data_IF_206833815905
#
_entry.id   IF_206833815905
#
_cell.length_a   1.000
_cell.length_b   1.000
_cell.length_c   1.000
_cell.angle_alpha   90.00
_cell.angle_beta   90.00
_cell.angle_gamma   90.00
#
_symmetry.space_group_name_H-M   'P 1'
#
loop_
_entity.id
_entity.type
_entity.pdbx_description
1 polymer ?
#
# COMPACT_ATOMS: atom_id res chain seq x y z
N UNK A 1 58.01 -17.65 -48.79
CA UNK A 1 59.11 -18.04 -48.06
C UNK A 1 59.20 -17.08 -47.01
N UNK A 2 59.70 -17.11 -45.69
CA UNK A 2 60.67 -17.22 -45.11
C UNK A 2 61.33 -15.98 -44.64
N UNK A 3 61.04 -16.11 -42.90
CA UNK A 3 61.33 -16.75 -41.69
C UNK A 3 60.70 -15.50 -40.51
N UNK A 4 60.15 -16.17 -39.50
CA UNK A 4 60.07 -15.85 -38.18
C UNK A 4 61.16 -15.22 -37.42
N UNK A 5 60.54 -13.70 -36.11
CA UNK A 5 60.86 -13.70 -34.63
C UNK A 5 60.41 -12.53 -34.20
N UNK A 6 59.84 -13.50 -32.95
CA UNK A 6 58.98 -13.10 -32.07
C UNK A 6 59.94 -11.51 -31.18
N UNK A 7 58.82 -10.28 -30.69
CA UNK A 7 58.88 -10.13 -29.72
C UNK A 7 58.15 -9.79 -28.65
N UNK A 8 57.60 -10.10 -27.62
CA UNK A 8 55.92 -9.76 -26.85
C UNK A 8 55.62 -8.59 -26.37
N UNK A 9 53.67 -8.53 -26.66
CA UNK A 9 53.42 -7.49 -25.92
C UNK A 9 53.02 -8.08 -24.41
N UNK A 10 52.99 -7.32 -23.50
CA UNK A 10 52.40 -8.14 -21.96
C UNK A 10 50.98 -8.53 -22.04
N UNK A 11 50.24 -10.06 -21.67
CA UNK A 11 48.91 -10.02 -21.36
C UNK A 11 48.20 -8.97 -21.16
N UNK A 12 46.96 -8.70 -21.12
CA UNK A 12 45.74 -8.12 -20.40
C UNK A 12 45.55 -9.22 -19.38
N UNK A 13 45.49 -9.65 -18.63
CA UNK A 13 44.98 -10.43 -17.14
C UNK A 13 44.03 -10.35 -16.89
N UNK A 14 43.15 -10.90 -17.76
CA UNK A 14 41.34 -11.41 -17.73
C UNK A 14 41.45 -10.83 -15.95
N UNK A 15 40.63 -9.99 -15.44
CA UNK A 15 40.27 -9.74 -14.20
C UNK A 15 38.98 -10.97 -14.53
N UNK A 16 38.49 -12.21 -13.95
CA UNK A 16 38.20 -13.33 -13.62
C UNK A 16 37.07 -12.61 -12.44
N UNK A 17 35.75 -11.62 -12.55
CA UNK A 17 34.84 -11.60 -12.16
C UNK A 17 34.65 -12.59 -10.99
N UNK A 18 35.03 -12.49 -10.16
CA UNK A 18 34.95 -14.03 -8.86
C UNK A 18 33.70 -14.36 -9.09
N UNK A 19 33.03 -15.85 -9.91
CA UNK A 19 32.12 -16.55 -9.62
C UNK A 19 31.43 -16.62 -7.94
N UNK A 20 30.69 -15.51 -7.23
CA UNK A 20 30.13 -15.76 -5.99
C UNK A 20 29.25 -17.20 -6.29
N UNK A 21 29.96 -18.45 -5.78
CA UNK A 21 29.46 -19.42 -5.75
C UNK A 21 28.00 -19.37 -4.27
N UNK A 22 27.26 -19.73 -5.37
CA UNK A 22 25.75 -19.20 -4.89
C UNK A 22 24.84 -20.85 -4.46
N UNK A 23 24.70 -20.74 -2.90
CA UNK A 23 24.23 -22.15 -2.91
C UNK A 23 23.17 -22.42 -2.54
N UNK A 24 22.68 -22.85 -4.08
CA UNK A 24 21.06 -22.77 -3.59
C UNK A 24 20.46 -24.02 -2.65
N UNK A 25 19.69 -23.67 -2.25
CA UNK A 25 18.91 -24.59 -1.30
C UNK A 25 17.57 -25.02 -1.22
N UNK A 26 17.16 -26.23 -1.01
CA UNK A 26 15.72 -27.05 -1.05
C UNK A 26 15.44 -26.82 0.29
N UNK A 27 13.34 -26.09 0.16
CA UNK A 27 13.05 -26.73 1.80
C UNK A 27 11.76 -27.79 1.23
N UNK A 28 11.49 -29.02 1.60
CA UNK A 28 10.13 -28.96 1.93
C UNK A 28 9.33 -28.78 2.46
N UNK A 29 8.14 -28.37 2.14
CA UNK A 29 6.87 -28.19 2.98
C UNK A 29 5.97 -29.67 2.76
N UNK A 30 5.75 -30.13 3.96
CA UNK A 30 4.73 -30.61 4.54
C UNK A 30 3.50 -29.98 4.35
N UNK A 31 1.98 -30.80 4.16
CA UNK A 31 0.82 -30.38 4.04
C UNK A 31 0.20 -29.53 5.02
N UNK A 32 -0.11 -28.32 4.65
CA UNK A 32 -0.57 -27.42 5.82
C UNK A 32 0.32 -26.55 6.38
N UNK A 33 1.78 -26.53 6.15
CA UNK A 33 2.46 -25.65 6.40
C UNK A 33 3.23 -24.47 5.89
N UNK A 34 3.57 -23.40 6.41
CA UNK A 34 4.41 -22.23 5.27
C UNK A 34 5.61 -22.08 5.74
N UNK A 35 6.55 -21.57 4.88
CA UNK A 35 7.74 -20.92 4.80
C UNK A 35 7.62 -19.71 5.25
N UNK A 36 8.56 -19.49 6.47
CA UNK A 36 8.88 -17.82 6.96
C UNK A 36 9.74 -17.72 6.58
N UNK A 37 9.96 -16.13 5.71
CA UNK A 37 11.07 -15.40 5.43
C UNK A 37 11.30 -14.17 5.21
N UNK A 38 12.64 -13.77 6.15
CA UNK A 38 13.06 -12.50 5.85
C UNK A 38 14.21 -12.77 4.92
N UNK A 39 13.82 -11.76 4.04
CA UNK A 39 15.15 -11.08 2.96
C UNK A 39 16.50 -10.45 3.78
N UNK A 40 17.48 -10.44 3.49
CA UNK A 40 18.49 -10.40 3.67
C UNK A 40 18.39 -8.50 3.70
N UNK A 41 19.32 -7.69 4.27
CA UNK A 41 19.29 -6.13 4.29
C UNK A 41 19.36 -5.18 2.78
N UNK A 42 20.53 -6.30 2.12
CA UNK A 42 21.43 -5.62 0.86
C UNK A 42 21.15 -6.32 -0.29
N UNK A 43 20.97 -7.83 -0.87
CA UNK A 43 20.58 -8.77 -1.83
C UNK A 43 19.65 -8.75 -1.79
N UNK A 44 18.77 -9.20 -2.70
CA UNK A 44 17.60 -9.68 -3.11
C UNK A 44 17.40 -11.70 -2.95
N UNK A 45 16.75 -11.88 -2.75
CA UNK A 45 16.52 -13.52 -2.67
C UNK A 45 15.44 -14.03 -3.58
N UNK A 46 16.44 -15.19 -4.37
CA UNK A 46 15.43 -15.42 -5.32
C UNK A 46 14.78 -17.34 -4.95
N UNK A 47 13.56 -17.26 -5.60
CA UNK A 47 12.76 -19.02 -5.25
C UNK A 47 12.40 -19.33 -6.26
N UNK A 48 12.12 -20.43 -6.50
CA UNK A 48 10.98 -21.02 -7.10
C UNK A 48 10.64 -22.35 -7.00
N UNK A 49 9.20 -22.65 -7.16
CA UNK A 49 8.72 -23.79 -6.89
C UNK A 49 9.17 -24.62 -8.04
N UNK A 50 9.46 -26.35 -7.41
CA UNK A 50 10.10 -27.11 -7.80
C UNK A 50 8.98 -28.54 -8.12
N UNK A 51 8.20 -28.74 -6.93
CA UNK A 51 6.96 -29.71 -6.90
C UNK A 51 5.85 -29.35 -5.99
N UNK A 52 4.69 -30.05 -6.24
CA UNK A 52 3.55 -29.57 -5.51
C UNK A 52 3.09 -28.25 -6.24
N UNK A 53 2.42 -27.34 -4.87
CA UNK A 53 1.75 -25.97 -4.97
C UNK A 53 1.88 -25.65 -3.89
N UNK A 54 2.69 -24.17 -4.27
CA UNK A 54 2.17 -23.46 -2.75
C UNK A 54 1.91 -22.24 -3.41
N UNK A 55 1.92 -21.56 -2.53
CA UNK A 55 0.93 -20.06 -2.58
C UNK A 55 2.12 -18.79 -1.46
N UNK A 56 1.97 -17.27 -2.02
CA UNK A 56 2.15 -16.53 -1.16
C UNK A 56 0.83 -15.55 -0.95
N UNK A 57 0.19 -15.70 0.35
CA UNK A 57 -0.61 -14.74 0.65
C UNK A 57 -1.96 -14.77 -0.63
N UNK A 58 -1.85 -15.58 -1.08
CA UNK A 58 -3.46 -16.13 -1.98
C UNK A 58 -3.21 -16.45 -3.85
N UNK A 59 -1.46 -15.80 -3.94
CA UNK A 59 -0.98 -15.54 -5.01
C UNK A 59 -0.48 -17.28 -5.27
N UNK A 60 -0.91 -17.84 -6.21
CA UNK A 60 -0.05 -19.55 -6.56
C UNK A 60 1.03 -19.41 -7.38
N UNK A 61 2.52 -19.75 -6.73
CA UNK A 61 3.68 -19.86 -7.56
C UNK A 61 3.50 -20.98 -8.63
N UNK A 62 4.05 -19.97 -9.70
CA UNK A 62 4.16 -21.03 -10.99
C UNK A 62 5.09 -21.74 -10.52
N UNK A 63 5.02 -22.93 -11.41
CA UNK A 63 6.04 -24.57 -11.21
C UNK A 63 7.13 -23.70 -12.07
N UNK A 64 8.66 -24.29 -11.07
CA UNK A 64 10.15 -23.67 -11.99
C UNK A 64 10.33 -22.32 -12.34
N UNK A 65 9.21 -21.20 -12.21
CA UNK A 65 9.96 -19.99 -12.13
C UNK A 65 10.94 -19.37 -11.14
N UNK A 66 11.59 -18.55 -11.33
CA UNK A 66 12.46 -17.90 -10.37
C UNK A 66 11.86 -16.34 -10.37
N UNK A 67 11.33 -16.16 -8.88
CA UNK A 67 10.67 -14.94 -8.83
C UNK A 67 12.25 -14.43 -8.13
N UNK A 68 12.44 -13.27 -7.90
CA UNK A 68 13.07 -12.03 -7.04
C UNK A 68 12.73 -11.44 -6.27
N UNK A 69 12.90 -11.48 -4.92
CA UNK A 69 11.93 -10.86 -3.74
C UNK A 69 13.37 -9.60 -3.52
N UNK A 70 13.06 -8.76 -3.17
CA UNK A 70 13.52 -7.41 -2.94
C UNK A 70 14.40 -7.26 -1.72
N UNK A 71 15.85 -7.13 -1.24
CA UNK A 71 16.33 -6.94 0.06
C UNK A 71 15.20 -6.55 1.22
N UNK A 72 15.13 -6.98 2.42
CA UNK A 72 14.07 -6.69 3.60
C UNK A 72 12.77 -7.28 3.47
N UNK A 73 12.28 -7.67 2.23
CA UNK A 73 11.00 -8.01 2.12
C UNK A 73 10.65 -9.46 3.07
N UNK A 74 9.54 -9.57 3.53
CA UNK A 74 8.90 -9.90 4.90
C UNK A 74 8.19 -11.06 4.37
N UNK A 75 7.57 -12.72 3.86
CA UNK A 75 6.93 -13.16 3.29
C UNK A 75 6.79 -13.95 3.51
N UNK A 76 5.33 -15.17 3.87
CA UNK A 76 5.50 -16.88 3.89
C UNK A 76 4.96 -17.31 2.68
N UNK A 77 5.65 -18.16 2.49
CA UNK A 77 5.11 -19.77 1.32
C UNK A 77 4.20 -20.62 1.90
N UNK A 78 3.19 -20.48 2.08
CA UNK A 78 2.30 -21.68 2.35
C UNK A 78 2.06 -22.76 1.25
N UNK A 79 1.34 -24.08 1.46
CA UNK A 79 1.10 -25.00 1.01
C UNK A 79 0.30 -25.61 1.33
N UNK A 80 -1.11 -26.26 0.48
CA UNK A 80 -2.16 -26.85 0.81
C UNK A 80 -2.22 -28.20 0.65
N UNK A 81 -1.12 -28.96 -0.08
CA UNK A 81 -1.17 -30.07 0.00
C UNK A 81 0.44 -30.65 0.02
N UNK A 82 1.42 -30.18 0.06
CA UNK A 82 2.89 -30.15 0.34
C UNK A 82 3.31 -29.80 -1.04
N UNK A 83 4.71 -29.06 -0.66
CA UNK A 83 5.42 -28.55 -1.97
C UNK A 83 7.16 -28.46 -1.49
N UNK A 84 7.96 -28.74 -2.10
CA UNK A 84 9.86 -28.57 -2.81
C UNK A 84 9.82 -26.65 -3.36
N UNK A 85 10.52 -25.53 -2.15
CA UNK A 85 10.72 -24.33 -2.60
C UNK A 85 12.46 -24.60 -2.87
N UNK A 86 12.80 -24.19 -3.88
CA UNK A 86 14.33 -23.85 -3.99
C UNK A 86 14.49 -22.36 -4.09
N UNK A 87 16.06 -22.18 -3.20
CA UNK A 87 15.90 -20.65 -2.60
C UNK A 87 17.51 -20.71 -3.53
N UNK A 88 17.83 -19.23 -3.81
CA UNK A 88 18.98 -18.93 -4.15
C UNK A 88 19.22 -17.54 -3.82
N UNK A 89 19.82 -17.15 -2.60
CA UNK A 89 20.51 -16.23 -1.85
C UNK A 89 20.30 -16.43 -0.01
N UNK A 90 20.63 -15.34 0.07
CA UNK A 90 20.72 -15.26 1.54
C UNK A 90 19.92 -14.70 2.42
N UNK A 91 19.10 -15.37 3.41
CA UNK A 91 17.79 -14.79 4.01
C UNK A 91 18.64 -14.64 5.73
N UNK A 92 18.29 -13.51 5.95
CA UNK A 92 18.06 -13.14 7.62
C UNK A 92 17.45 -13.90 8.63
N UNK A 93 16.29 -14.53 8.22
CA UNK A 93 15.52 -15.94 8.91
C UNK A 93 14.68 -16.39 7.72
N UNK A 94 14.90 -17.83 8.39
CA UNK A 94 13.91 -18.57 7.61
C UNK A 94 13.73 -19.87 8.12
N UNK A 95 12.21 -20.21 8.77
CA UNK A 95 11.93 -21.64 9.45
C UNK A 95 10.64 -22.06 8.53
N UNK A 96 9.96 -23.35 8.85
CA UNK A 96 8.57 -23.87 8.65
C UNK A 96 8.22 -23.66 9.82
N UNK A 97 7.16 -23.27 9.50
CA UNK A 97 5.92 -23.57 10.79
C UNK A 97 4.85 -24.27 10.38
N UNK A 98 4.07 -25.33 10.94
CA UNK A 98 2.82 -26.24 10.76
C UNK A 98 1.81 -25.68 11.21
N UNK A 99 1.90 -25.07 12.89
CA UNK A 99 0.90 -24.28 13.21
C UNK A 99 0.43 -22.77 12.32
N UNK A 100 -0.56 -22.51 11.57
CA UNK A 100 -1.17 -21.18 10.76
C UNK A 100 -2.66 -21.43 11.00
N UNK A 101 -3.08 -19.62 10.95
CA UNK A 101 -4.68 -19.68 10.55
C UNK A 101 -5.01 -20.19 9.82
N UNK A 102 -4.25 -20.66 8.40
CA UNK A 102 -4.82 -20.71 6.97
C UNK A 102 -6.21 -21.33 6.51
N UNK A 103 -6.40 -22.18 7.45
CA UNK A 103 -8.01 -23.26 7.76
C UNK A 103 -8.87 -21.70 7.78
N UNK A 104 -8.86 -21.35 8.74
CA UNK A 104 -10.01 -20.11 9.35
C UNK A 104 -10.11 -18.89 8.30
N UNK A 105 -9.07 -18.44 7.48
CA UNK A 105 -8.70 -17.43 6.44
C UNK A 105 -9.59 -18.32 5.36
N UNK A 106 -9.37 -19.17 4.79
CA UNK A 106 -9.95 -20.18 3.34
C UNK A 106 -11.42 -20.07 3.89
N UNK A 107 -11.77 -20.60 5.43
CA UNK A 107 -12.97 -20.59 5.35
C UNK A 107 -14.02 -19.31 5.83
N UNK A 108 -13.62 -18.29 5.58
CA UNK A 108 -13.82 -16.59 5.66
C UNK A 108 -14.25 -16.35 4.27
N UNK A 109 -13.05 -16.77 3.46
CA UNK A 109 -13.51 -16.65 1.86
C UNK A 109 -14.59 -17.63 1.11
N UNK A 110 -14.51 -18.59 1.79
CA UNK A 110 -15.69 -19.64 0.82
C UNK A 110 -17.09 -18.84 1.50
N UNK A 111 -17.30 -18.46 3.05
CA UNK A 111 -18.38 -17.50 3.27
C UNK A 111 -18.40 -16.29 2.45
N UNK A 112 -17.77 -15.14 1.72
CA UNK A 112 -17.58 -14.35 1.21
C UNK A 112 -18.04 -14.83 -0.25
N UNK A 113 -17.43 -15.75 -0.62
CA UNK A 113 -17.51 -16.38 -2.29
C UNK A 113 -18.98 -17.03 -2.45
N UNK A 114 -20.08 -17.46 -1.10
CA UNK A 114 -21.41 -17.43 -1.13
C UNK A 114 -21.83 -16.15 -0.90
N UNK A 115 -21.76 -15.36 -0.67
CA UNK A 115 -22.33 -13.53 -0.89
C UNK A 115 -22.22 -13.06 -1.96
N UNK A 116 -21.44 -13.23 -2.72
CA UNK A 116 -20.85 -12.56 -3.71
C UNK A 116 -22.09 -13.84 -5.08
N UNK A 117 -21.84 -14.82 -5.22
CA UNK A 117 -22.59 -15.78 -5.55
C UNK A 117 -24.00 -15.37 -5.50
N UNK A 118 -24.70 -15.10 -4.69
CA UNK A 118 -25.93 -14.85 -4.13
C UNK A 118 -26.21 -13.35 -4.24
N UNK A 119 -25.06 -12.47 -4.20
CA UNK A 119 -25.51 -10.76 -4.94
C UNK A 119 -25.70 -11.21 -6.70
N UNK A 120 -24.81 -11.62 -7.32
CA UNK A 120 -24.68 -11.85 -8.87
C UNK A 120 -26.21 -12.29 -9.35
N UNK A 121 -26.53 -13.31 -8.98
CA UNK A 121 -27.71 -13.98 -9.04
C UNK A 121 -29.12 -13.36 -8.47
N UNK A 122 -29.01 -12.56 -8.00
CA UNK A 122 -30.25 -11.49 -7.45
C UNK A 122 -30.51 -10.83 -8.70
N UNK A 123 -31.83 -10.82 -9.71
CA UNK A 123 -32.56 -10.52 -10.69
C UNK A 123 -33.62 -9.31 -10.11
N UNK A 124 -32.82 -8.80 -8.66
CA UNK A 124 -33.73 -7.83 -7.55
C UNK A 124 -33.32 -6.31 -8.57
N UNK A 125 -34.17 -5.43 -9.04
CA UNK A 125 -33.22 -4.38 -8.97
C UNK A 125 -33.05 -3.56 -7.72
N UNK A 126 -33.17 -3.82 -6.79
CA UNK A 126 -32.98 -3.68 -5.33
C UNK A 126 -31.39 -3.53 -4.69
N UNK A 127 -30.84 -2.16 -4.80
CA UNK A 127 -29.42 -2.50 -4.43
C UNK A 127 -28.85 -3.64 -3.28
N UNK A 128 -29.83 -3.80 -2.62
CA UNK A 128 -29.42 -4.36 -1.49
C UNK A 128 -29.18 -5.49 -1.56
N UNK A 129 -30.37 -6.19 -2.23
CA UNK A 129 -30.44 -7.61 -2.79
C UNK A 129 -29.08 -7.95 -3.48
N UNK A 130 -28.58 -7.33 -4.31
CA UNK A 130 -27.02 -7.27 -5.39
C UNK A 130 -26.02 -6.85 -4.59
N UNK A 131 -25.82 -6.40 -3.66
CA UNK A 131 -24.47 -6.03 -2.77
C UNK A 131 -23.71 -7.04 -2.09
N UNK A 132 -22.40 -7.18 -2.93
CA UNK A 132 -21.58 -8.27 -2.80
C UNK A 132 -21.16 -7.65 -1.19
N UNK A 133 -20.70 -8.71 -0.47
CA UNK A 133 -19.69 -8.61 0.87
C UNK A 133 -18.72 -7.22 0.76
N UNK A 134 -19.41 -6.23 1.64
CA UNK A 134 -18.35 -5.39 2.23
C UNK A 134 -17.76 -6.04 3.70
N UNK A 135 -16.29 -6.11 3.50
CA UNK A 135 -15.39 -6.68 4.38
C UNK A 135 -14.85 -5.32 5.08
N UNK A 136 -14.83 -5.15 6.41
CA UNK A 136 -13.75 -4.19 7.05
C UNK A 136 -12.73 -4.93 8.08
N UNK A 137 -11.49 -5.19 7.69
CA UNK A 137 -10.12 -5.93 8.37
C UNK A 137 -9.52 -4.97 9.91
N UNK A 138 -10.64 -5.38 10.81
CA UNK A 138 -10.27 -4.49 12.05
C UNK A 138 -9.08 -5.45 13.23
N UNK A 139 -7.96 -4.28 13.95
CA UNK A 139 -7.62 -4.84 14.62
C UNK A 139 -6.36 -4.31 15.38
N UNK A 140 -5.51 -4.18 16.20
CA UNK A 140 -4.05 -3.77 16.40
C UNK A 140 -3.08 -3.31 15.51
N UNK A 141 -1.89 -3.09 15.82
CA UNK A 141 -0.68 -2.58 15.01
C UNK A 141 0.10 -4.26 14.84
N UNK A 142 0.42 -4.88 13.80
CA UNK A 142 1.04 -5.99 13.60
C UNK A 142 0.05 -7.07 14.38
N UNK A 143 -0.77 -7.06 13.74
CA UNK A 143 -2.01 -8.55 13.72
C UNK A 143 -2.12 -8.99 12.38
N UNK A 144 -1.43 -8.15 11.30
CA UNK A 144 -1.61 -9.40 10.02
C UNK A 144 -2.46 -8.94 8.51
N UNK A 145 -3.64 -7.49 9.04
CA UNK A 145 -4.66 -6.83 8.58
C UNK A 145 -4.45 -6.88 7.25
N UNK A 146 -2.85 -6.49 7.04
CA UNK A 146 -2.73 -6.73 5.22
C UNK A 146 -2.83 -7.72 4.12
N UNK A 147 -1.98 -8.40 5.39
CA UNK A 147 -1.39 -9.83 4.79
C UNK A 147 -3.10 -10.74 4.80
N UNK A 148 -4.00 -10.21 5.90
CA UNK A 148 -5.15 -10.87 5.62
C UNK A 148 -6.02 -10.32 4.28
N UNK A 149 -6.00 -9.12 4.45
CA UNK A 149 -6.57 -8.21 2.78
C UNK A 149 -6.30 -8.95 1.79
N UNK A 150 -4.89 -9.15 1.36
CA UNK A 150 -4.50 -9.45 0.41
C UNK A 150 -4.72 -10.86 0.32
N UNK A 151 -4.55 -11.63 1.22
CA UNK A 151 -5.15 -13.12 1.21
C UNK A 151 -6.45 -12.78 0.19
N UNK A 152 -7.88 -12.22 0.77
CA UNK A 152 -8.93 -12.58 0.70
C UNK A 152 -9.22 -11.76 -0.65
N UNK A 153 -8.52 -11.09 -1.04
CA UNK A 153 -8.46 -9.95 -2.46
C UNK A 153 -8.29 -11.36 -3.58
N UNK A 154 -6.78 -11.70 -3.26
CA UNK A 154 -5.90 -12.39 -4.36
C UNK A 154 -6.86 -13.91 -4.78
N UNK A 155 -7.60 -14.18 -3.51
CA UNK A 155 -8.00 -15.66 -3.96
C UNK A 155 -9.75 -15.35 -4.22
N UNK A 156 -10.34 -14.35 -4.39
CA UNK A 156 -11.59 -13.92 -4.99
C UNK A 156 -11.10 -13.36 -6.46
N UNK A 157 -10.21 -13.03 -6.43
CA UNK A 157 -9.50 -12.44 -8.13
C UNK A 157 -9.41 -13.73 -9.17
N UNK A 158 -8.81 -15.24 -7.75
CA UNK A 158 -8.84 -16.14 -8.49
C UNK A 158 -9.89 -16.83 -9.42
N UNK A 159 -10.83 -16.71 -8.26
CA UNK A 159 -11.80 -16.85 -8.39
C UNK A 159 -13.04 -16.14 -10.08
N UNK A 160 -12.12 -15.06 -10.34
CA UNK A 160 -12.58 -14.44 -11.68
C UNK A 160 -13.53 -13.41 -11.03
N UNK A 161 -13.55 -13.01 -9.31
CA UNK A 161 -13.91 -11.85 -9.16
C UNK A 161 -13.46 -10.45 -9.24
N UNK A 162 -13.76 -9.25 -9.53
CA UNK A 162 -12.86 -7.77 -9.06
C UNK A 162 -13.32 -7.28 -8.21
N UNK A 163 -13.18 -7.75 -7.14
CA UNK A 163 -13.16 -7.09 -5.21
C UNK A 163 -12.16 -5.31 -5.66
N UNK A 164 -13.20 -4.82 -5.20
CA UNK A 164 -12.34 -3.39 -5.01
C UNK A 164 -11.83 -3.26 -3.24
N UNK A 165 -10.23 -3.09 -3.35
CA UNK A 165 -9.73 -3.30 -2.12
C UNK A 165 -9.99 -1.49 -1.86
N UNK A 166 -10.06 -0.95 -0.76
CA UNK A 166 -9.70 -0.04 0.41
C UNK A 166 -8.65 -0.13 1.26
N UNK A 167 -7.48 0.83 1.19
CA UNK A 167 -6.68 0.83 1.87
C UNK A 167 -6.61 2.12 2.74
N UNK A 168 -7.27 2.19 4.06
CA UNK A 168 -7.26 3.19 5.21
C UNK A 168 -6.04 3.60 5.85
N UNK A 169 -5.07 2.56 5.89
CA UNK A 169 -3.43 2.97 6.22
C UNK A 169 -2.75 4.11 5.90
N UNK A 170 -3.12 5.10 6.31
CA UNK A 170 -1.92 6.22 6.21
C UNK A 170 -0.60 6.47 6.43
N UNK A 171 -0.46 5.09 7.23
CA UNK A 171 1.17 4.87 8.12
C UNK A 171 1.63 4.19 7.16
N UNK A 172 0.77 3.26 6.59
CA UNK A 172 1.96 1.83 6.15
C UNK A 172 0.93 1.58 4.86
N UNK A 173 0.08 2.15 4.01
CA UNK A 173 -0.81 1.96 3.03
C UNK A 173 0.18 1.05 1.98
N UNK A 174 -0.77 0.07 1.25
CA UNK A 174 -0.05 -0.59 0.10
C UNK A 174 -0.20 -0.44 -0.89
N UNK A 175 -1.05 0.77 -1.29
CA UNK A 175 -1.28 1.06 -2.74
C UNK A 175 -0.45 2.42 -3.61
N UNK A 176 0.25 2.80 -2.80
CA UNK A 176 0.76 4.18 -2.72
C UNK A 176 1.37 4.66 -1.86
N UNK A 177 2.35 5.89 -1.82
CA UNK A 177 2.85 6.30 -0.81
C UNK A 177 1.79 7.00 0.42
N UNK A 178 2.35 6.91 1.28
CA UNK A 178 2.38 6.96 2.68
C UNK A 178 1.62 8.12 2.45
N UNK A 179 0.82 8.58 4.32
CA UNK A 179 -0.40 9.83 4.00
C UNK A 179 -1.42 9.60 2.85
N UNK A 180 -2.38 8.83 2.50
CA UNK A 180 -2.86 8.47 1.44
C UNK A 180 -3.80 7.09 1.92
N UNK A 181 -5.19 7.33 1.74
CA UNK A 181 -6.17 6.55 1.77
C UNK A 181 -6.59 6.17 0.19
N UNK A 182 -6.73 5.23 0.10
CA UNK A 182 -7.07 4.94 -1.46
C UNK A 182 -7.66 3.60 -1.39
N UNK A 183 -8.44 3.51 -3.18
CA UNK A 183 -9.24 2.29 -3.31
C UNK A 183 -8.52 1.81 -4.77
N UNK A 184 -8.52 0.15 -4.76
CA UNK A 184 -8.08 -0.12 -6.77
C UNK A 184 -9.16 -1.00 -6.89
N UNK A 185 -9.77 -1.77 -7.65
CA UNK A 185 -9.88 -2.96 -7.75
C UNK A 185 -9.24 -3.82 -8.30
N UNK A 186 -8.72 -5.49 -7.82
CA UNK A 186 -8.19 -6.32 -7.80
C UNK A 186 -9.10 -7.46 -8.91
N UNK A 187 -8.13 -7.21 -10.44
CA UNK A 187 -8.58 -7.98 -11.39
C UNK A 187 -7.90 -9.31 -11.31
N UNK A 188 -6.57 -9.57 -10.67
CA UNK A 188 -5.81 -10.86 -10.60
C UNK A 188 -5.11 -11.16 -9.27
N UNK A 189 -4.68 -12.47 -8.74
CA UNK A 189 -4.19 -12.12 -7.95
C UNK A 189 -2.92 -11.47 -7.72
N UNK A 190 -2.87 -10.33 -6.31
CA UNK A 190 -1.94 -9.66 -5.94
C UNK A 190 -0.45 -10.67 -6.49
N UNK A 191 0.55 -9.39 -7.22
CA UNK A 191 1.41 -10.21 -7.40
C UNK A 191 2.45 -10.07 -5.82
N UNK A 192 2.92 -11.21 -5.61
CA UNK A 192 4.20 -11.07 -4.01
C UNK A 192 4.99 -10.33 -4.30
N UNK A 193 6.01 -10.00 -5.60
CA UNK A 193 6.70 -9.17 -5.27
C UNK A 193 6.50 -7.72 -5.79
N UNK A 194 5.88 -7.33 -6.77
CA UNK A 194 5.36 -6.17 -7.48
C UNK A 194 4.31 -5.69 -6.98
N UNK A 195 3.17 -6.29 -6.16
CA UNK A 195 2.04 -6.27 -5.29
C UNK A 195 1.07 -5.75 -6.02
N UNK A 196 0.48 -4.64 -5.98
CA UNK A 196 -0.88 -4.34 -6.24
C UNK A 196 -0.60 -3.35 -7.28
N UNK A 197 -1.37 -3.80 -8.95
CA UNK A 197 -1.09 -3.06 -10.31
C UNK A 197 -1.96 -1.47 -9.98
N UNK A 198 -1.09 -0.34 -10.72
CA UNK A 198 -1.16 1.09 -9.88
C UNK A 198 -2.10 1.82 -11.01
N UNK A 199 -2.62 0.97 -12.09
CA UNK A 199 -3.41 1.61 -13.76
C UNK A 199 -4.00 2.64 -13.22
N UNK A 200 -5.10 2.57 -12.29
CA UNK A 200 -6.20 3.75 -12.18
C UNK A 200 -6.72 3.99 -10.51
N UNK A 201 -5.85 4.21 -9.89
CA UNK A 201 -6.04 3.92 -8.00
C UNK A 201 -6.59 5.43 -7.69
N UNK A 202 -7.90 4.96 -7.20
CA UNK A 202 -8.63 6.67 -6.06
C UNK A 202 -7.81 6.53 -5.04
N UNK A 203 -7.41 7.83 -5.21
CA UNK A 203 -6.30 8.40 -4.22
C UNK A 203 -6.52 9.66 -3.48
N UNK A 204 -7.04 9.49 -1.88
CA UNK A 204 -7.33 11.14 -1.47
C UNK A 204 -5.64 11.34 -0.31
N UNK A 205 -4.76 12.10 -0.64
CA UNK A 205 -3.91 12.78 0.22
C UNK A 205 -4.10 13.21 1.17
N UNK A 206 -3.95 12.54 2.30
CA UNK A 206 -3.85 13.34 3.74
C UNK A 206 -3.10 14.15 3.95
N UNK A 207 -2.03 13.40 3.70
CA UNK A 207 -0.52 14.47 3.93
C UNK A 207 0.10 14.20 4.91
N UNK A 208 -0.64 13.52 6.33
CA UNK A 208 0.18 12.70 7.41
C UNK A 208 0.31 11.50 7.79
N UNK A 209 1.23 11.13 8.36
CA UNK A 209 1.51 9.15 8.74
C UNK A 209 0.61 9.03 10.11
N UNK A 210 -0.08 9.88 10.92
CA UNK A 210 -0.76 9.81 11.52
C UNK A 210 -2.27 10.56 11.79
N UNK A 211 -3.69 9.87 12.12
CA UNK A 211 -5.19 10.69 11.64
C UNK A 211 -4.77 11.54 13.00
N UNK A 212 -4.13 11.73 13.94
CA UNK A 212 -4.57 12.65 15.32
C UNK A 212 -3.75 14.01 15.17
N UNK A 213 -3.24 13.85 13.96
CA UNK A 213 -3.15 15.76 13.21
C UNK A 213 -4.20 15.93 12.62
N UNK A 214 -4.70 15.01 12.25
CA UNK A 214 -6.64 16.12 11.99
C UNK A 214 -7.82 14.50 11.68
N UNK A 215 -8.18 14.73 12.52
CA UNK A 215 -9.10 13.43 12.64
C UNK A 215 -10.88 13.85 11.95
N UNK A 216 -10.86 14.84 12.16
CA UNK A 216 -11.95 15.72 11.02
C UNK A 216 -11.32 15.28 9.40
N UNK A 217 -10.36 15.97 8.99
CA UNK A 217 -10.00 15.51 7.25
C UNK A 217 -10.08 14.17 7.27
N UNK A 218 -9.43 13.23 8.24
CA UNK A 218 -9.50 11.86 7.95
C UNK A 218 -11.14 11.37 7.39
N UNK A 219 -12.09 11.68 8.60
CA UNK A 219 -13.22 11.30 8.19
C UNK A 219 -14.22 11.93 7.06
N UNK A 220 -13.29 13.27 6.62
CA UNK A 220 -14.29 13.63 5.10
C UNK A 220 -13.86 13.14 4.03
N UNK A 221 -12.38 12.70 4.07
CA UNK A 221 -11.76 12.22 3.03
C UNK A 221 -12.01 10.71 2.78
N UNK A 222 -12.05 9.31 3.71
CA UNK A 222 -13.36 8.37 4.26
C UNK A 222 -14.61 8.65 3.84
N UNK A 223 -15.19 9.53 4.30
CA UNK A 223 -16.81 9.82 3.35
C UNK A 223 -16.42 10.24 2.06
N UNK A 224 -15.44 11.25 1.04
CA UNK A 224 -15.43 11.47 -0.06
C UNK A 224 -15.49 9.83 -1.28
N UNK A 225 -14.26 9.20 -0.23
CA UNK A 225 -13.90 7.71 -1.10
C UNK A 225 -15.22 6.76 -0.80
N UNK A 226 -15.82 6.90 0.20
CA UNK A 226 -17.08 6.00 -0.04
C UNK A 226 -17.97 6.30 -0.86
N UNK A 227 -18.43 7.54 -0.87
CA UNK A 227 -19.06 8.46 -1.92
C UNK A 227 -18.96 7.92 -3.11
N UNK A 228 -17.85 8.14 -3.75
CA UNK A 228 -16.96 7.49 -4.90
C UNK A 228 -17.67 5.61 -5.19
N UNK A 229 -17.40 5.01 -4.23
CA UNK A 229 -17.47 3.71 -4.38
C UNK A 229 -18.73 3.40 -4.79
N UNK A 230 -19.61 4.13 -3.65
CA UNK A 230 -20.85 3.87 -3.61
C UNK A 230 -21.54 3.80 -5.24
N UNK A 231 -20.96 5.33 -6.03
CA UNK A 231 -21.48 5.80 -7.31
C UNK A 231 -20.42 4.62 -8.17
N UNK A 232 -19.98 4.13 -8.04
CA UNK A 232 -18.89 2.81 -8.88
C UNK A 232 -19.83 1.70 -8.95
N UNK A 233 -20.11 1.43 -7.80
CA UNK A 233 -20.92 0.53 -7.54
C UNK A 233 -22.74 0.38 -7.68
N UNK A 234 -23.27 1.77 -7.65
CA UNK A 234 -24.40 1.82 -8.55
C UNK A 234 -24.36 1.33 -10.28
N UNK A 235 -23.35 2.19 -11.05
CA UNK A 235 -23.25 1.82 -11.86
C UNK A 235 -22.59 0.70 -12.59
N UNK A 236 -22.26 -0.66 -11.70
CA UNK A 236 -21.50 -1.55 -12.44
C UNK A 236 -21.93 -2.64 -11.40
N UNK A 237 -22.78 -3.38 -11.80
CA UNK A 237 -23.31 -4.66 -11.26
C UNK A 237 -22.40 -5.47 -10.79
N UNK A 238 -21.44 -6.08 -11.62
CA UNK A 238 -20.41 -7.07 -11.50
C UNK A 238 -19.13 -6.20 -9.87
N UNK A 239 -19.26 -5.42 -10.45
CA UNK A 239 -18.08 -4.67 -8.88
C UNK A 239 -18.68 -4.55 -7.41
N UNK A 240 -20.32 -4.36 -7.89
CA UNK A 240 -21.31 -4.40 -6.91
C UNK A 240 -21.11 -6.01 -6.06
N UNK A 241 -21.77 -6.67 -6.98
CA UNK A 241 -21.48 -8.17 -6.52
C UNK A 241 -20.51 -8.78 -6.08
N UNK A 242 -19.07 -8.47 -6.66
CA UNK A 242 -17.81 -8.57 -6.04
C UNK A 242 -17.68 -8.40 -4.74
N UNK A 243 -17.93 -7.27 -4.39
CA UNK A 243 -17.87 -6.53 -3.44
C UNK A 243 -16.50 -5.83 -2.72
N UNK A 244 -15.88 -5.85 -1.69
CA UNK A 244 -14.48 -5.19 -1.35
C UNK A 244 -14.32 -5.42 0.09
N UNK A 245 -12.89 -5.35 0.17
CA UNK A 245 -12.15 -5.47 1.36
C UNK A 245 -11.86 -4.33 1.68
N UNK A 246 -11.25 -3.50 3.06
CA UNK A 246 -11.30 -2.89 3.72
C UNK A 246 -10.25 -2.65 4.75
N UNK A 247 -9.12 -2.72 4.55
CA UNK A 247 -7.85 -2.71 5.47
C UNK A 247 -7.90 -1.74 6.19
N UNK A 248 -7.79 -1.46 7.59
CA UNK A 248 -7.37 0.22 8.50
C UNK A 248 -6.15 -0.02 8.74
N UNK A 249 -5.89 0.95 9.79
CA UNK A 249 -4.79 1.59 10.77
C UNK A 249 -5.09 0.81 11.49
N UNK A 250 -3.77 0.33 12.55
CA UNK A 250 -3.82 -0.14 13.38
C UNK A 250 -3.47 0.98 14.99
N UNK A 251 -5.08 1.75 15.17
CA UNK A 251 -5.04 2.93 15.33
C UNK A 251 -6.13 2.33 17.21
N UNK A 252 -5.16 1.38 17.33
CA UNK A 252 -5.55 0.30 18.78
C UNK A 252 -4.35 0.21 19.56
N UNK A 253 -4.11 0.73 20.33
CA UNK A 253 -2.98 -0.03 21.52
C UNK A 253 -3.25 -0.31 22.99
N UNK A 254 -2.75 -1.33 23.09
CA UNK A 254 -2.70 -2.20 24.56
C UNK A 254 -2.89 -3.97 24.59
N UNK A 255 -2.26 -4.45 25.15
CA UNK A 255 -2.60 -5.94 25.58
C UNK A 255 -4.10 -5.99 26.07
N UNK A 256 -4.44 -7.00 25.48
CA UNK A 256 -5.99 -7.19 25.88
C UNK A 256 -6.92 -6.46 25.53
N UNK A 257 -6.71 -5.48 24.26
CA UNK A 257 -7.53 -4.39 24.07
C UNK A 257 -8.15 -5.47 22.29
N UNK A 258 -7.91 -6.06 22.24
CA UNK A 258 -8.30 -7.20 20.92
C UNK A 258 -9.68 -8.00 21.38
N UNK A 259 -9.66 -8.35 22.99
CA UNK A 259 -10.97 -9.02 23.24
C UNK A 259 -12.01 -8.04 23.34
N UNK A 260 -11.39 -6.61 23.96
CA UNK A 260 -12.31 -5.30 23.90
C UNK A 260 -12.55 -4.54 23.17
N UNK A 261 -12.06 -4.73 21.87
CA UNK A 261 -12.27 -4.46 20.71
C UNK A 261 -13.28 -5.03 20.21
N UNK A 262 -13.34 -6.57 20.14
CA UNK A 262 -14.05 -7.58 19.74
C UNK A 262 -15.48 -7.20 20.23
N UNK A 263 -15.63 -7.02 21.56
CA UNK A 263 -16.67 -7.02 22.82
C UNK A 263 -17.20 -5.82 22.45
N UNK A 264 -16.49 -4.55 21.99
CA UNK A 264 -17.08 -3.06 21.38
C UNK A 264 -17.76 -3.12 20.21
N UNK A 265 -17.22 -3.37 19.44
CA UNK A 265 -17.96 -3.51 17.81
C UNK A 265 -19.40 -4.88 18.09
N UNK A 266 -19.16 -5.44 18.82
CA UNK A 266 -20.62 -6.59 19.13
C UNK A 266 -21.31 -5.22 19.64
N UNK A 267 -21.05 -4.68 20.70
CA UNK A 267 -21.84 -4.14 21.67
C UNK A 267 -22.53 -3.02 20.59
N UNK A 268 -21.64 -2.06 20.10
CA UNK A 268 -21.79 -1.15 18.74
C UNK A 268 -22.73 -1.78 17.63
N UNK A 269 -22.44 -2.28 17.11
CA UNK A 269 -23.21 -3.23 16.35
C UNK A 269 -24.56 -3.98 16.83
N UNK A 270 -24.69 -4.43 17.63
CA UNK A 270 -26.09 -5.26 17.93
C UNK A 270 -27.21 -5.17 17.32
N UNK A 271 -27.60 -3.43 17.07
CA UNK A 271 -28.71 -3.20 16.37
C UNK A 271 -28.67 -3.48 14.72
N UNK A 272 -27.80 -3.92 14.39
CA UNK A 272 -27.19 -4.01 12.81
C UNK A 272 -27.07 -5.63 12.58
N UNK A 273 -28.30 -5.63 12.24
CA UNK A 273 -28.94 -7.51 11.58
C UNK A 273 -27.91 -7.96 10.42
N UNK A 274 -27.26 -6.91 9.99
CA UNK A 274 -26.48 -7.06 8.59
C UNK A 274 -25.23 -7.18 8.43
N UNK A 275 -24.82 -7.11 9.60
CA UNK A 275 -22.88 -7.24 10.14
C UNK A 275 -23.01 -8.08 10.66
N UNK A 276 -21.83 -9.31 10.19
CA UNK A 276 -20.86 -10.52 10.93
C UNK A 276 -20.11 -9.76 11.56
N UNK A 277 -19.94 -10.06 12.71
CA UNK A 277 -18.34 -9.85 13.39
C UNK A 277 -17.55 -11.25 13.92
N UNK A 278 -16.83 -11.79 12.92
CA UNK A 278 -15.96 -12.63 12.79
C UNK A 278 -14.35 -12.87 13.64
N UNK A 279 -14.15 -13.32 14.99
CA UNK A 279 -12.98 -12.94 15.26
C UNK A 279 -11.98 -14.30 14.53
N UNK A 280 -10.61 -14.05 14.26
CA UNK A 280 -9.69 -14.89 13.99
C UNK A 280 -8.58 -14.38 14.69
N UNK A 281 -7.60 -15.49 14.58
CA UNK A 281 -6.33 -15.42 15.30
C UNK A 281 -5.50 -14.54 14.30
N UNK A 282 -5.00 -14.22 15.21
CA UNK A 282 -3.12 -13.75 14.42
C UNK A 282 -2.69 -14.51 13.99
N UNK A 283 -2.03 -14.56 12.87
CA UNK A 283 -0.58 -15.86 12.61
C UNK A 283 0.51 -15.52 13.93
N UNK A 284 1.08 -16.71 13.83
CA UNK A 284 2.23 -16.72 15.08
C UNK A 284 3.37 -16.14 14.32
N UNK A 285 3.71 -15.88 12.59
CA UNK A 285 4.61 -15.27 11.62
C UNK A 285 4.59 -13.74 11.68
N UNK A 286 3.35 -13.17 12.02
CA UNK A 286 3.52 -11.60 11.97
C UNK A 286 4.65 -10.99 13.30
N UNK A 287 5.70 -10.41 12.43
CA UNK A 287 6.75 -9.78 13.35
C UNK A 287 6.31 -8.45 13.83
N UNK A 288 6.96 -7.90 15.11
CA UNK A 288 6.40 -7.10 15.60
C UNK A 288 7.46 -6.06 14.63
N UNK A 289 7.23 -4.68 14.46
CA UNK A 289 7.81 -3.83 13.67
C UNK A 289 7.91 -2.27 14.52
N UNK A 290 8.73 -2.08 14.90
CA UNK A 290 9.50 -0.47 16.16
C UNK A 290 8.77 0.74 14.59
N UNK A 291 9.02 1.51 15.29
CA UNK A 291 8.90 2.96 14.82
C UNK A 291 9.93 3.48 13.80
N UNK A 292 11.39 2.76 13.97
CA UNK A 292 12.46 2.96 12.83
C UNK A 292 11.64 2.28 11.96
N UNK A 293 11.40 1.08 11.50
CA UNK A 293 11.61 0.26 10.99
C UNK A 293 10.39 0.66 10.10
N UNK A 294 8.99 1.54 10.33
CA UNK A 294 7.50 1.93 9.86
C UNK A 294 8.46 2.96 8.76
N UNK A 295 9.24 3.96 10.12
CA UNK A 295 9.80 5.20 9.16
C UNK A 295 10.80 4.79 7.70
N UNK A 296 11.79 3.64 7.74
CA UNK A 296 12.25 3.13 6.72
C UNK A 296 11.47 2.99 5.86
N UNK A 297 10.37 2.00 5.88
CA UNK A 297 9.50 1.30 4.74
C UNK A 297 9.01 2.62 4.47
N UNK A 298 8.16 3.25 4.95
CA UNK A 298 7.57 4.95 4.23
C UNK A 298 8.47 5.58 3.11
N UNK A 299 9.83 5.88 3.78
CA UNK A 299 10.93 6.34 2.72
C UNK A 299 11.40 5.05 1.84
N UNK A 300 10.87 3.60 1.75
CA UNK A 300 10.88 3.02 0.69
C UNK A 300 9.95 3.03 -0.02
N UNK A 301 8.68 2.76 0.30
CA UNK A 301 7.25 3.06 -0.46
C UNK A 301 7.72 4.85 -1.44
N UNK A 302 8.17 5.73 -0.73
CA UNK A 302 8.12 7.02 -1.76
C UNK A 302 9.14 6.78 -2.66
N UNK A 303 10.62 6.13 -2.23
CA UNK A 303 11.11 5.59 -3.31
C UNK A 303 11.40 4.99 -4.29
N UNK A 304 10.08 4.03 -4.46
CA UNK A 304 9.40 2.96 -5.11
C UNK A 304 8.71 3.49 -6.42
N UNK A 305 7.86 4.31 -5.34
CA UNK A 305 7.22 5.62 -6.57
C UNK A 305 7.78 5.80 -7.48
N UNK A 306 9.10 6.42 -7.08
CA UNK A 306 9.69 7.08 -7.96
C UNK A 306 10.55 6.56 -9.26
N UNK A 307 10.80 5.43 -8.33
CA UNK A 307 12.14 4.58 -9.28
C UNK A 307 11.74 3.41 -9.49
N UNK A 308 10.42 2.92 -9.55
CA UNK A 308 10.24 1.56 -8.85
C UNK A 308 10.57 0.77 -8.39
N UNK A 309 10.24 -0.93 -8.28
CA UNK A 309 10.79 -1.85 -7.38
C UNK A 309 12.07 -1.98 -7.58
N UNK A 310 12.50 -1.98 -8.79
CA UNK A 310 14.07 -2.11 -9.61
C UNK A 310 14.65 -1.63 -9.61
N UNK A 311 14.56 -0.24 -9.62
CA UNK A 311 14.85 1.16 -9.95
C UNK A 311 14.49 0.72 -11.87
N UNK A 312 13.53 0.60 -11.99
CA UNK A 312 13.16 0.35 -13.77
C UNK A 312 12.29 1.18 -14.29
N UNK A 313 12.09 2.11 -13.27
CA UNK A 313 11.30 3.90 -13.57
C UNK A 313 12.54 4.66 -13.56
N UNK A 314 12.17 5.65 -14.75
CA UNK A 314 13.47 6.80 -14.65
C UNK A 314 12.17 8.49 -14.33
N UNK A 315 12.28 8.96 -12.97
CA UNK A 315 11.72 10.06 -12.75
C UNK A 315 12.43 11.11 -13.56
N UNK A 316 11.95 12.46 -13.44
CA UNK A 316 12.06 13.49 -14.48
C UNK A 316 12.45 14.94 -13.39
N UNK A 317 13.66 15.31 -13.57
CA UNK A 317 13.83 16.82 -12.70
C UNK A 317 13.13 18.42 -13.67
N UNK A 318 12.51 19.00 -12.81
CA UNK A 318 11.49 19.79 -13.28
C UNK A 318 11.69 21.13 -13.03
N UNK A 319 11.57 22.36 -13.49
CA UNK A 319 11.59 23.91 -13.16
C UNK A 319 10.51 24.36 -13.35
N UNK A 320 9.92 24.68 -12.24
CA UNK A 320 8.66 25.91 -12.65
C UNK A 320 8.83 27.14 -12.16
N UNK A 321 7.90 28.57 -12.64
CA UNK A 321 8.31 29.28 -11.74
C UNK A 321 7.38 29.20 -10.65
N UNK A 322 7.12 30.26 -9.28
CA UNK A 322 6.72 29.96 -8.19
C UNK A 322 4.94 30.26 -8.66
N UNK A 323 5.08 31.40 -9.99
CA UNK A 323 3.69 31.70 -9.83
C UNK A 323 2.87 30.70 -10.70
N UNK A 324 3.18 29.95 -11.18
CA UNK A 324 2.60 28.40 -11.85
C UNK A 324 2.29 27.53 -11.09
N UNK A 325 2.46 27.33 -9.98
CA UNK A 325 2.14 26.44 -8.80
C UNK A 325 1.44 26.81 -7.83
N UNK A 326 0.00 26.45 -7.39
CA UNK A 326 -0.67 27.15 -5.68
C UNK A 326 -0.60 25.75 -5.07
N UNK A 327 -0.05 25.73 -3.40
CA UNK A 327 0.61 25.12 -2.85
C UNK A 327 -0.80 25.30 -1.54
N UNK A 328 -1.60 24.21 -1.30
CA UNK A 328 -2.65 24.25 -0.50
C UNK A 328 -2.30 23.52 1.14
N UNK A 329 -2.74 23.96 2.14
CA UNK A 329 -2.52 23.40 3.10
C UNK A 329 -3.71 22.90 3.29
N UNK A 330 -4.15 21.73 4.16
CA UNK A 330 -5.47 21.40 4.43
C UNK A 330 -5.54 21.72 6.09
N UNK A 331 -6.40 22.62 6.96
CA UNK A 331 -6.13 22.20 7.74
C UNK A 331 -5.46 23.61 8.48
N UNK A 332 -5.75 23.57 9.53
CA UNK A 332 -4.85 25.29 10.44
C UNK A 332 -5.61 26.36 9.89
N UNK A 333 -4.78 27.78 10.04
CA UNK A 333 -5.27 28.86 10.02
C UNK A 333 -5.49 29.62 11.10
N UNK A 334 -5.92 31.02 10.66
CA UNK A 334 -5.99 32.12 12.00
C UNK A 334 -7.85 31.46 12.54
N UNK A 335 -7.37 31.38 13.90
CA UNK A 335 -8.54 30.80 14.78
C UNK A 335 -9.47 32.17 15.26
N UNK A 336 -10.88 32.21 15.22
CA UNK A 336 -11.96 33.15 15.25
C UNK A 336 -11.67 33.65 16.34
N UNK A 337 -11.51 35.60 16.66
CA UNK A 337 -11.12 35.89 17.86
C UNK A 337 -11.91 35.82 18.94
N UNK A 338 -12.30 35.52 20.42
CA UNK A 338 -12.63 35.23 21.24
C UNK A 338 -13.95 35.98 21.26
N UNK A 339 -14.02 37.18 20.89
CA UNK A 339 -15.10 37.96 21.01
C UNK A 339 -16.06 37.93 19.70
N UNK A 340 -15.87 36.99 19.23
CA UNK A 340 -16.73 36.70 17.55
C UNK A 340 -17.01 35.17 18.67
N UNK A 341 -16.98 34.47 19.31
CA UNK A 341 -17.24 33.32 19.68
C UNK A 341 -18.07 33.20 20.96
N UNK A 342 -19.51 32.05 20.90
CA UNK A 342 -20.22 32.38 22.16
C UNK A 342 -19.31 31.86 23.45
N UNK A 343 -20.29 32.73 24.34
CA UNK A 343 -19.58 32.61 25.91
C UNK A 343 -19.19 30.62 25.90
N UNK A 344 -18.24 30.77 27.14
CA UNK A 344 -17.83 29.41 26.85
C UNK A 344 -16.97 28.37 25.48
N UNK A 345 -17.25 28.77 24.35
CA UNK A 345 -16.57 28.23 23.18
C UNK A 345 -15.33 29.03 22.85
N UNK A 346 -14.13 27.65 22.66
CA UNK A 346 -12.65 27.71 22.65
C UNK A 346 -12.59 28.22 20.80
N UNK A 347 -11.77 28.91 20.83
CA UNK A 347 -11.05 29.28 19.00
C UNK A 347 -10.72 28.05 18.66
N UNK A 348 -11.42 27.48 17.50
CA UNK A 348 -10.94 26.15 16.97
C UNK A 348 -10.82 27.15 15.10
N UNK A 349 -9.84 25.90 14.66
CA UNK A 349 -9.69 26.44 13.46
C UNK A 349 -10.21 25.39 12.45
N UNK A 350 -10.98 25.82 11.45
CA UNK A 350 -11.55 24.80 10.90
C UNK A 350 -10.73 23.96 10.63
N UNK A 351 -10.91 22.84 10.63
CA UNK A 351 -9.78 21.32 10.59
C UNK A 351 -9.69 20.97 8.85
N UNK A 352 -10.87 21.37 8.06
CA UNK A 352 -10.99 21.03 6.32
C UNK A 352 -10.83 22.74 5.42
N UNK A 353 -10.21 23.68 6.23
CA UNK A 353 -10.00 24.96 5.62
C UNK A 353 -8.47 25.06 4.75
N UNK A 354 -9.14 24.99 3.42
CA UNK A 354 -7.80 25.04 2.52
C UNK A 354 -7.37 26.49 3.08
N UNK A 355 -5.99 26.46 2.88
CA UNK A 355 -5.06 27.74 3.15
C UNK A 355 -4.04 27.68 2.10
N UNK A 356 -3.93 28.78 0.97
CA UNK A 356 -2.86 29.02 0.18
C UNK A 356 -1.55 29.25 0.64
N UNK A 357 -0.46 28.13 0.85
CA UNK A 357 1.21 28.33 1.41
C UNK A 357 1.99 29.21 0.25
N UNK A 358 2.86 30.07 0.79
CA UNK A 358 3.80 31.18 -0.12
C UNK A 358 4.60 29.67 -0.23
N UNK A 359 5.15 29.54 -1.48
CA UNK A 359 6.35 28.59 -2.14
C UNK A 359 7.59 29.41 -1.21
N UNK A 360 8.29 28.61 -0.50
CA UNK A 360 9.41 29.36 0.80
C UNK A 360 10.17 28.05 0.68
N UNK A 361 12.01 28.20 1.80
CA UNK A 361 12.46 27.29 1.59
C UNK A 361 11.67 25.73 2.82
N UNK A 362 10.93 26.25 3.24
CA UNK A 362 10.24 24.92 4.45
C UNK A 362 10.06 23.94 3.44
N UNK A 363 9.36 24.31 2.04
CA UNK A 363 8.89 22.95 1.25
C UNK A 363 10.10 22.13 0.70
N UNK A 364 11.45 22.65 0.97
CA UNK A 364 11.91 21.80 0.83
C UNK A 364 12.40 20.33 1.66
N UNK A 365 12.80 19.50 0.39
CA UNK A 365 12.46 17.59 0.60
C UNK A 365 11.12 17.58 1.46
N UNK A 366 9.62 18.32 0.50
CA UNK A 366 8.88 17.66 1.23
C UNK A 366 8.03 17.00 -0.54
N UNK A 367 7.19 15.88 0.08
CA UNK A 367 6.54 15.43 -0.76
C UNK A 367 5.26 16.09 -0.49
N UNK A 368 4.90 16.57 -2.15
CA UNK A 368 3.45 17.27 -2.44
C UNK A 368 2.59 16.58 -3.24
N UNK A 369 0.80 16.56 -2.99
CA UNK A 369 0.60 15.80 -3.89
C UNK A 369 0.18 16.47 -5.60
N UNK A 370 -0.39 16.53 -6.37
CA UNK A 370 -1.14 16.85 -7.32
C UNK A 370 -2.38 16.54 -7.77
N UNK A 371 -3.22 17.64 -7.44
CA UNK A 371 -4.71 17.52 -7.50
C UNK A 371 -4.93 17.51 -8.91
N UNK A 372 -6.19 16.67 -9.22
CA UNK A 372 -6.88 16.71 -10.34
C UNK A 372 -8.33 17.88 -10.25
N UNK A 373 -8.03 18.44 -8.93
CA UNK A 373 -9.24 19.56 -8.85
C UNK A 373 -9.03 20.50 -10.31
N UNK A 374 -10.48 21.28 -10.48
CA UNK A 374 -10.02 22.64 -11.46
C UNK A 374 -10.28 23.91 -10.92
N UNK A 375 -10.62 23.71 -9.64
CA UNK A 375 -10.99 24.81 -9.04
C UNK A 375 -10.53 24.57 -7.11
N UNK A 376 -9.86 25.59 -6.23
CA UNK A 376 -9.53 25.38 -5.40
C UNK A 376 -10.42 24.26 -4.07
N UNK A 377 -11.49 24.99 -4.26
CA UNK A 377 -12.88 24.60 -3.64
C UNK A 377 -13.23 23.07 -3.37
N UNK A 378 -12.68 22.62 -5.14
CA UNK A 378 -12.61 21.01 -5.51
C UNK A 378 -11.31 20.15 -4.99
N UNK A 379 -10.21 20.99 -3.88
CA UNK A 379 -9.07 19.92 -3.94
C UNK A 379 -9.17 19.05 -2.70
N UNK A 380 -10.30 18.94 -2.00
CA UNK A 380 -10.62 17.62 -0.63
C UNK A 380 -11.42 16.51 -1.37
N UNK A 381 -11.95 16.70 -2.41
CA UNK A 381 -13.23 15.62 -3.03
C UNK A 381 -12.40 15.56 -4.13
N UNK A 382 -11.59 16.28 -4.96
CA UNK A 382 -10.88 15.44 -6.02
C UNK A 382 -9.23 14.26 -5.52
N UNK A 383 -9.28 13.30 -6.63
CA UNK A 383 -8.54 12.26 -6.63
C UNK A 383 -6.98 13.00 -6.97
N UNK A 384 -6.33 12.75 -6.31
CA UNK A 384 -4.16 13.06 -6.59
C UNK A 384 -4.24 12.11 -8.21
N UNK A 385 -3.17 13.09 -9.19
CA UNK A 385 -2.65 12.51 -10.07
C UNK A 385 -2.00 12.06 -10.12
N UNK A 386 -0.71 12.20 -9.20
CA UNK A 386 0.80 12.04 -8.40
C UNK A 386 0.98 12.61 -7.56
N UNK A 387 2.52 12.18 -7.23
CA UNK A 387 3.43 12.88 -6.04
C UNK A 387 4.31 13.75 -6.63
N UNK A 388 5.36 14.69 -6.56
CA UNK A 388 6.40 15.47 -6.69
C UNK A 388 7.10 15.32 -5.60
N UNK A 389 8.00 15.78 -5.29
CA UNK A 389 9.31 16.13 -4.47
C UNK A 389 10.24 16.74 -4.60
N UNK A 390 9.64 18.00 -3.86
CA UNK A 390 10.36 18.85 -3.90
C UNK A 390 12.37 19.00 -3.61
N UNK A 391 13.34 19.32 -5.10
CA UNK A 391 13.93 19.03 -4.71
C UNK A 391 15.70 20.39 -4.58
N UNK A 392 14.64 21.62 -4.88
CA UNK A 392 15.46 23.13 -4.72
C UNK A 392 14.80 23.53 -4.63
N UNK A 393 14.98 24.86 -4.07
CA UNK A 393 13.74 26.15 -4.14
C UNK A 393 14.97 27.50 -4.34
N UNK A 394 15.09 28.45 -5.61
CA UNK A 394 15.22 29.49 -5.26
C UNK A 394 14.55 30.58 -5.52
N UNK A 395 14.63 31.49 -4.09
CA UNK A 395 13.64 32.44 -3.81
C UNK A 395 13.82 33.56 -4.87
N UNK A 396 15.47 33.94 -5.20
CA UNK A 396 15.47 34.80 -5.94
C UNK A 396 15.24 35.07 -7.48
N UNK A 397 15.21 33.44 -7.78
CA UNK A 397 14.77 33.62 -9.38
C UNK A 397 13.27 33.20 -9.36
N UNK A 398 12.71 33.16 -7.92
CA UNK A 398 10.61 32.28 -8.07
C UNK A 398 10.74 30.97 -8.69
N UNK A 399 11.84 30.51 -8.60
CA UNK A 399 12.07 28.93 -8.90
C UNK A 399 12.20 27.99 -8.29
N UNK A 400 11.20 26.57 -8.23
CA UNK A 400 11.47 26.03 -7.25
C UNK A 400 11.82 24.21 -8.71
N UNK A 401 12.59 23.66 -7.91
CA UNK A 401 12.88 22.25 -8.68
C UNK A 401 12.30 21.26 -8.03
N UNK A 402 11.48 20.10 -9.26
CA UNK A 402 10.83 19.00 -8.23
C UNK A 402 11.44 17.67 -9.14
N UNK A 403 11.75 16.69 -8.63
CA UNK A 403 11.37 15.47 -9.17
C UNK A 403 10.03 15.02 -9.11
N UNK A 404 9.01 14.20 -10.88
CA UNK A 404 8.16 14.10 -11.19
C UNK A 404 8.59 12.69 -11.49
N UNK A 405 7.17 12.04 -11.07
CA UNK A 405 7.55 10.33 -11.73
C UNK A 405 7.62 10.02 -13.47
N UNK A 406 7.44 11.64 -14.27
CA UNK A 406 7.28 11.41 -15.39
C UNK A 406 7.53 12.58 -16.10
N UNK A 407 8.35 12.87 -17.58
CA UNK A 407 8.74 14.16 -17.99
C UNK A 407 7.42 14.70 -18.24
N UNK A 408 7.37 16.09 -18.31
CA UNK A 408 6.48 17.16 -19.32
C UNK A 408 5.56 17.92 -17.80
N UNK A 409 5.05 18.36 -18.49
CA UNK A 409 4.44 19.53 -17.11
C UNK A 409 2.82 18.59 -16.92
N UNK A 410 2.74 19.26 -15.44
CA UNK A 410 1.70 18.75 -14.58
C UNK A 410 0.57 18.64 -14.89
N UNK A 411 -0.42 17.55 -14.20
CA UNK A 411 -1.33 17.42 -15.10
C UNK A 411 -2.39 18.32 -14.46
N UNK A 412 -2.02 18.89 -13.14
CA UNK A 412 -2.59 19.91 -12.79
C UNK A 412 -1.85 21.06 -11.68
N UNK A 413 -2.33 22.25 -11.76
CA UNK A 413 -1.53 23.04 -10.57
C UNK A 413 -1.32 23.29 -9.42
N UNK A 414 -2.57 22.57 -8.90
CA UNK A 414 -2.98 22.54 -7.88
C UNK A 414 -2.11 21.36 -7.18
N UNK A 415 -1.48 22.08 -6.00
CA UNK A 415 -0.66 20.97 -4.62
C UNK A 415 -1.10 20.74 -3.59
N UNK A 416 -0.73 20.13 -2.76
CA UNK A 416 -1.59 19.87 -1.30
C UNK A 416 -0.05 19.32 -1.02
N UNK A 417 0.04 20.22 0.11
CA UNK A 417 1.33 19.96 1.32
C UNK A 417 0.79 19.08 2.68
N UNK A 418 1.42 18.16 3.08
CA UNK A 418 1.66 17.89 4.09
C UNK A 418 2.31 17.77 5.21
N UNK A 419 3.03 17.22 6.11
CA UNK A 419 4.22 16.69 6.60
C UNK A 419 5.10 15.99 6.36
N UNK A 420 5.05 14.84 4.99
CA UNK A 420 6.08 13.79 4.35
C UNK A 420 6.87 14.60 4.00
N UNK A 421 7.93 13.99 4.79
CA UNK A 421 9.52 14.27 4.09
C UNK A 421 10.39 13.37 3.79
N UNK A 422 10.95 13.72 2.83
CA UNK A 422 11.64 12.37 1.80
C UNK A 422 13.08 12.97 1.99
N UNK A 423 14.28 12.18 2.22
CA UNK A 423 15.55 12.15 2.07
C UNK A 423 16.10 11.27 0.53
N UNK A 424 16.12 11.92 -0.52
CA UNK A 424 17.17 11.16 -1.47
C UNK A 424 18.19 10.36 -0.87
N UNK A 425 18.32 9.20 -0.48
CA UNK A 425 19.47 8.28 -0.28
C UNK A 425 19.67 7.02 -1.41
#
# INVERSE_FOLDING_TARGET
MAYSGMAGAPGLVGMSTPATSTTTRQVKLDKESELRIEVGMEIPLRLRLLTGTAEIFGTELPPEIWLSFPPRHKFAVFTWYGATIEMDGITETDYTADETPMVSYVNVHAVLEGRRNHAKASSSTDPDSSQGPRVIVVGPTDSGKSTLSKMLLSWAAKQGWKPTFVDLDIGQGSITIPGCIAATPIEMPIDPVEGIPLEMPLVYFFGHTTPSLNVDLYKVLVKELSQILERQFAGNAESRAAGMVINTMGWIEGVGYEEKLCSMLKDVLKNKPNVDVVKLQKSGGVVSRNTKFRQKTRSYRIREYFYGLANDLSPHSNIANFSDLFVYKIGGGPQAPRSALPIGAEPAADPTRLVLVNINRDLLHLVLAVSFAKEPDQIISSNVAGFIYITDIDIQRKKITYLAPSAGELPSRFLIVGSLTWLET
#
